data_IF_683172011789
#
_entry.id   IF_683172011789
#
_cell.length_a   1.000
_cell.length_b   1.000
_cell.length_c   1.000
_cell.angle_alpha   90.00
_cell.angle_beta   90.00
_cell.angle_gamma   90.00
#
_symmetry.space_group_name_H-M   'P 1'
#
loop_
_entity.id
_entity.type
_entity.pdbx_description
1 polymer ?
#
# COMPACT_ATOMS: atom_id res chain seq x y z
N UNK A 1 -14.63 -21.68 59.76
CA UNK A 1 -14.89 -21.75 58.63
C UNK A 1 -14.05 -20.45 57.49
N UNK A 2 -13.70 -21.19 56.97
CA UNK A 2 -13.30 -20.91 55.32
C UNK A 2 -14.49 -20.59 54.38
N UNK A 3 -14.78 -19.57 53.67
CA UNK A 3 -15.81 -19.46 52.51
C UNK A 3 -14.91 -19.27 50.97
N UNK A 4 -15.00 -20.49 50.47
CA UNK A 4 -14.20 -20.78 49.34
C UNK A 4 -14.99 -19.70 48.02
N UNK A 5 -14.24 -19.34 47.35
CA UNK A 5 -14.72 -18.15 46.27
C UNK A 5 -15.37 -18.72 45.03
N UNK A 6 -16.12 -18.56 44.54
CA UNK A 6 -16.68 -19.31 43.37
C UNK A 6 -15.55 -18.55 41.62
N UNK A 7 -15.18 -19.92 41.29
CA UNK A 7 -14.51 -19.83 40.33
C UNK A 7 -15.42 -19.05 38.86
N UNK A 8 -16.49 -18.78 38.83
CA UNK A 8 -16.85 -18.03 37.60
C UNK A 8 -17.21 -16.58 37.37
N UNK A 9 -16.80 -16.03 38.53
CA UNK A 9 -16.85 -14.34 39.25
C UNK A 9 -16.16 -13.44 37.98
N UNK A 10 -16.35 -13.28 36.81
CA UNK A 10 -15.60 -12.46 35.98
C UNK A 10 -15.44 -11.00 36.35
N UNK A 11 -14.06 -10.72 36.29
CA UNK A 11 -13.38 -9.12 37.00
C UNK A 11 -13.90 -8.36 35.96
N UNK A 12 -14.17 -7.31 36.50
CA UNK A 12 -14.80 -6.24 35.72
C UNK A 12 -13.07 -5.40 34.60
N UNK A 13 -13.71 -5.49 33.55
CA UNK A 13 -12.56 -4.69 33.15
C UNK A 13 -12.23 -3.38 33.33
N UNK A 14 -10.49 -3.03 33.79
CA UNK A 14 -10.45 -1.63 33.86
C UNK A 14 -9.89 -0.91 32.75
N UNK A 15 -10.03 0.29 32.92
CA UNK A 15 -10.71 1.20 31.70
C UNK A 15 -8.95 2.01 31.94
N UNK A 16 -8.34 1.83 31.24
CA UNK A 16 -7.11 2.33 30.82
C UNK A 16 -6.77 3.60 30.47
N UNK A 17 -6.71 4.74 31.23
CA UNK A 17 -6.54 6.06 30.46
C UNK A 17 -5.79 6.54 29.37
N UNK A 18 -6.51 7.29 28.67
CA UNK A 18 -5.79 7.83 27.57
C UNK A 18 -4.21 8.40 27.50
N UNK A 19 -3.62 7.88 26.91
CA UNK A 19 -1.91 8.41 26.62
C UNK A 19 -1.77 9.67 25.67
N UNK A 20 -2.03 10.69 26.43
CA UNK A 20 -1.89 12.14 25.84
C UNK A 20 -0.53 12.14 24.79
N UNK A 21 -0.76 12.26 23.58
CA UNK A 21 0.36 12.85 22.74
C UNK A 21 1.13 13.94 23.07
N UNK A 22 2.34 13.66 23.30
CA UNK A 22 3.88 14.27 23.58
C UNK A 22 4.03 15.46 22.30
N UNK A 23 3.71 17.06 22.87
CA UNK A 23 4.47 17.76 21.55
C UNK A 23 5.65 17.33 21.04
N UNK A 24 5.93 17.16 19.70
CA UNK A 24 7.29 17.15 19.37
C UNK A 24 7.74 18.51 19.14
N UNK A 25 9.13 18.60 19.89
CA UNK A 25 10.24 19.77 19.81
C UNK A 25 10.38 20.51 18.43
N UNK A 26 10.13 21.58 19.01
CA UNK A 26 11.24 22.27 17.42
C UNK A 26 12.72 21.85 17.44
N UNK A 27 13.16 21.76 16.04
CA UNK A 27 14.42 21.70 16.34
C UNK A 27 14.70 23.08 14.66
N UNK A 28 15.46 23.90 15.04
CA UNK A 28 16.02 24.92 14.33
C UNK A 28 16.31 24.65 12.95
N UNK A 29 16.05 25.79 12.01
CA UNK A 29 16.45 26.61 10.50
C UNK A 29 18.21 26.26 10.79
N UNK A 30 18.50 26.01 9.49
CA UNK A 30 19.90 26.02 8.66
C UNK A 30 19.57 26.73 7.46
N UNK A 31 19.65 27.65 6.47
CA UNK A 31 19.28 27.80 5.39
C UNK A 31 20.67 27.20 4.22
N UNK A 32 20.45 27.01 3.07
CA UNK A 32 21.69 26.76 2.39
C UNK A 32 21.06 27.81 1.17
N UNK A 33 22.87 28.16 0.08
CA UNK A 33 22.30 29.15 -0.78
C UNK A 33 22.25 28.88 -2.23
N UNK A 34 21.54 29.10 -2.92
CA UNK A 34 22.19 29.86 -4.34
C UNK A 34 22.88 29.38 -5.45
N UNK A 35 22.62 29.47 -6.46
CA UNK A 35 22.99 29.59 -8.15
C UNK A 35 23.67 28.23 -9.05
N UNK A 36 22.40 28.62 -9.85
CA UNK A 36 22.75 28.30 -11.36
C UNK A 36 23.86 27.83 -11.70
N UNK A 37 23.98 26.87 -12.97
CA UNK A 37 24.39 26.89 -13.82
C UNK A 37 24.60 26.15 -15.37
N UNK A 38 23.95 25.99 -16.14
CA UNK A 38 24.22 25.45 -17.56
C UNK A 38 23.41 24.58 -18.13
N UNK A 39 22.59 24.37 -18.81
CA UNK A 39 23.14 23.56 -20.24
C UNK A 39 23.99 22.84 -20.46
N UNK A 40 24.08 21.92 -21.52
CA UNK A 40 24.44 21.67 -23.04
C UNK A 40 23.39 20.85 -23.36
N UNK A 41 23.25 21.63 -24.77
CA UNK A 41 23.00 20.78 -26.29
C UNK A 41 23.84 20.12 -26.64
N UNK A 42 24.30 19.28 -26.56
CA UNK A 42 25.07 18.32 -28.13
C UNK A 42 24.75 17.55 -29.01
N UNK A 43 24.20 17.75 -29.88
CA UNK A 43 23.64 16.88 -30.90
C UNK A 43 25.00 16.10 -31.73
N UNK A 44 24.94 14.77 -32.25
CA UNK A 44 25.45 14.20 -32.63
C UNK A 44 24.32 12.82 -33.61
N UNK A 45 23.52 13.14 -34.51
CA UNK A 45 23.27 12.81 -35.63
C UNK A 45 23.86 11.30 -36.53
N UNK A 46 22.87 10.39 -36.90
CA UNK A 46 22.89 9.30 -37.93
C UNK A 46 22.12 9.18 -38.32
N UNK A 47 21.59 9.55 -39.38
CA UNK A 47 20.84 9.33 -40.31
C UNK A 47 20.94 7.45 -40.98
N UNK A 48 20.13 7.00 -40.76
CA UNK A 48 20.16 5.64 -42.01
C UNK A 48 19.04 6.15 -42.65
N UNK A 49 18.53 6.32 -43.83
CA UNK A 49 17.13 6.56 -44.35
C UNK A 49 17.29 4.71 -44.93
N UNK A 50 16.43 4.19 -44.77
CA UNK A 50 15.74 2.85 -45.51
C UNK A 50 13.89 3.14 -45.45
N UNK A 51 13.55 3.21 -46.64
CA UNK A 51 12.34 3.82 -47.15
C UNK A 51 11.33 2.48 -47.04
N UNK A 52 10.22 2.93 -47.08
CA UNK A 52 8.94 2.07 -47.27
C UNK A 52 7.89 0.88 -47.13
N UNK A 53 7.09 1.49 -45.33
CA UNK A 53 6.11 1.16 -45.85
C UNK A 53 5.35 1.73 -44.28
N UNK A 54 4.49 2.79 -44.79
CA UNK A 54 3.63 3.13 -43.56
C UNK A 54 2.76 2.38 -43.04
N UNK A 55 2.63 2.00 -42.10
CA UNK A 55 1.32 1.87 -41.56
C UNK A 55 0.59 3.07 -40.94
N UNK A 56 -0.69 3.10 -41.60
CA UNK A 56 -1.78 4.53 -41.45
C UNK A 56 -1.59 4.73 -39.78
N UNK A 57 -1.04 5.52 -39.39
CA UNK A 57 -1.36 6.66 -38.37
C UNK A 57 -2.54 7.19 -38.38
N UNK A 58 -3.14 6.31 -37.59
CA UNK A 58 -4.66 7.12 -37.20
C UNK A 58 -3.59 7.70 -35.77
N UNK A 59 -3.20 9.16 -36.84
CA UNK A 59 -2.43 10.17 -35.80
C UNK A 59 -4.24 10.47 -35.28
N UNK A 60 -3.77 10.39 -33.98
CA UNK A 60 -4.47 11.35 -32.58
C UNK A 60 -4.08 12.70 -33.21
N UNK A 61 -4.77 13.64 -33.99
CA UNK A 61 -5.06 14.26 -34.24
C UNK A 61 -5.82 15.13 -33.11
N UNK A 62 -5.80 15.13 -32.01
CA UNK A 62 -6.15 16.40 -31.37
C UNK A 62 -5.67 17.59 -31.82
N UNK A 63 -5.88 18.31 -32.53
CA UNK A 63 -5.63 19.48 -33.13
C UNK A 63 -5.90 20.56 -32.24
N UNK A 64 -4.63 20.95 -31.40
CA UNK A 64 -4.94 21.65 -30.35
C UNK A 64 -4.85 22.88 -31.27
N UNK A 65 -5.76 23.42 -31.95
CA UNK A 65 -5.93 24.79 -32.54
C UNK A 65 -7.21 25.16 -32.47
N UNK A 66 -7.11 26.47 -31.33
CA UNK A 66 -8.43 26.94 -31.30
C UNK A 66 -8.26 28.23 -30.33
N UNK A 67 -7.53 29.41 -30.92
CA UNK A 67 -7.60 30.56 -30.44
C UNK A 67 -9.05 31.39 -30.37
N UNK A 68 -9.57 31.45 -29.43
CA UNK A 68 -10.43 32.11 -29.05
C UNK A 68 -11.41 32.09 -28.18
N UNK A 69 -11.83 33.56 -27.16
CA UNK A 69 -11.64 33.19 -25.77
C UNK A 69 -12.71 33.22 -25.82
N UNK A 70 -13.41 32.03 -26.21
CA UNK A 70 -14.65 31.59 -24.91
C UNK A 70 -14.79 31.14 -23.99
N UNK A 71 -15.13 31.37 -23.20
CA UNK A 71 -15.32 31.48 -21.41
C UNK A 71 -15.00 29.96 -20.85
N UNK A 72 -14.50 29.30 -20.91
CA UNK A 72 -14.58 27.71 -20.65
C UNK A 72 -15.92 27.54 -18.88
N UNK A 73 -16.68 26.93 -19.33
CA UNK A 73 -17.73 26.42 -18.17
C UNK A 73 -17.03 26.31 -16.56
N UNK A 74 -17.21 27.51 -15.82
CA UNK A 74 -16.42 27.68 -14.54
C UNK A 74 -17.47 26.75 -13.29
N UNK A 75 -17.02 25.88 -12.95
CA UNK A 75 -17.55 24.62 -11.99
C UNK A 75 -17.47 25.43 -10.32
N UNK A 76 -18.34 25.23 -9.57
CA UNK A 76 -18.86 25.33 -8.04
C UNK A 76 -18.92 24.06 -7.59
N UNK A 77 -18.34 23.90 -6.44
CA UNK A 77 -18.53 22.86 -5.41
C UNK A 77 -19.69 22.46 -4.85
N UNK A 78 -20.36 21.11 -5.10
CA UNK A 78 -21.76 20.78 -4.74
C UNK A 78 -22.09 20.74 -3.27
N UNK A 79 -20.79 20.76 -2.47
CA UNK A 79 -21.28 19.88 -0.88
C UNK A 79 -20.63 21.13 -0.16
N UNK A 80 -21.33 21.89 1.17
CA UNK A 80 -21.07 23.13 2.05
C UNK A 80 -19.76 23.13 2.50
N UNK A 81 -18.75 22.53 2.31
CA UNK A 81 -17.24 22.53 2.36
C UNK A 81 -16.22 23.22 0.83
N UNK A 82 -16.33 24.29 1.37
CA UNK A 82 -15.36 25.43 0.14
C UNK A 82 -14.02 24.65 0.08
N UNK A 83 -13.22 24.45 0.88
CA UNK A 83 -11.81 23.90 0.72
C UNK A 83 -11.26 22.98 -0.10
N UNK A 84 -10.07 22.87 -0.57
CA UNK A 84 -9.59 22.06 -1.28
C UNK A 84 -8.60 21.43 -0.55
N UNK A 85 -9.59 20.07 0.35
CA UNK A 85 -8.63 19.45 0.96
C UNK A 85 -8.75 18.08 0.40
N UNK A 86 -7.57 16.71 1.27
CA UNK A 86 -7.19 15.38 0.45
C UNK A 86 -8.79 14.42 0.50
N UNK A 87 -9.89 15.04 1.29
CA UNK A 87 -11.20 14.60 1.21
C UNK A 87 -12.02 15.07 0.37
N UNK A 88 -11.78 16.27 -0.49
CA UNK A 88 -12.80 17.00 -0.81
C UNK A 88 -12.26 16.67 -2.35
N UNK A 89 -11.59 15.52 -2.92
CA UNK A 89 -11.29 15.80 -4.30
C UNK A 89 -12.04 15.50 -5.27
N UNK A 90 -12.06 16.22 -6.25
CA UNK A 90 -13.49 16.30 -7.36
C UNK A 90 -12.81 15.90 -8.78
N UNK A 91 -13.86 14.69 -9.30
CA UNK A 91 -13.11 15.10 -10.89
C UNK A 91 -14.56 15.97 -12.13
N UNK A 92 -13.97 16.40 -12.88
CA UNK A 92 -15.33 17.02 -13.83
C UNK A 92 -15.36 15.96 -14.73
N UNK A 93 -17.09 15.74 -14.82
CA UNK A 93 -17.84 14.86 -15.05
C UNK A 93 -18.37 15.61 -16.17
N UNK A 94 -18.63 15.00 -18.26
CA UNK A 94 -19.61 15.64 -18.70
C UNK A 94 -20.98 14.80 -18.64
N UNK A 95 -22.22 15.39 -18.06
CA UNK A 95 -23.56 15.05 -17.62
C UNK A 95 -24.22 14.33 -18.98
N UNK A 96 -25.01 13.55 -19.26
CA UNK A 96 -25.33 12.97 -20.37
C UNK A 96 -26.34 14.81 -21.48
N UNK A 97 -26.72 15.72 -20.30
CA UNK A 97 -27.17 16.94 -20.76
C UNK A 97 -26.42 18.35 -21.27
N UNK A 98 -24.73 17.72 -21.19
CA UNK A 98 -23.67 18.58 -22.34
C UNK A 98 -22.87 19.52 -20.90
N UNK A 99 -23.57 19.13 -19.74
CA UNK A 99 -22.91 20.48 -18.19
C UNK A 99 -21.84 19.58 -17.84
N UNK A 100 -20.69 20.47 -17.81
CA UNK A 100 -19.97 20.20 -16.98
C UNK A 100 -20.41 20.02 -15.27
N UNK A 101 -19.82 19.34 -15.08
CA UNK A 101 -20.33 19.14 -13.27
C UNK A 101 -19.31 18.28 -12.08
N UNK A 102 -18.90 18.54 -11.35
CA UNK A 102 -18.15 18.22 -9.73
C UNK A 102 -18.38 17.15 -9.29
N UNK A 103 -17.81 15.72 -9.92
CA UNK A 103 -18.45 14.24 -8.97
C UNK A 103 -17.20 14.07 -8.00
N UNK A 104 -17.96 13.86 -6.64
CA UNK A 104 -16.90 13.46 -5.74
C UNK A 104 -16.27 12.34 -5.58
N UNK A 105 -14.83 12.42 -5.50
CA UNK A 105 -14.35 11.07 -5.65
C UNK A 105 -13.73 10.51 -4.41
N UNK A 106 -13.90 9.57 -3.93
CA UNK A 106 -13.09 9.04 -2.50
C UNK A 106 -11.77 9.35 -3.00
N UNK A 107 -11.51 8.83 -1.59
CA UNK A 107 -9.93 9.10 -1.15
C UNK A 107 -8.93 6.84 -1.73
N UNK A 108 -8.25 7.52 -2.90
CA UNK A 108 -7.65 6.04 -3.34
C UNK A 108 -6.91 5.11 -1.65
N UNK A 109 -7.20 3.47 -1.81
CA UNK A 109 -6.97 3.02 -0.65
C UNK A 109 -5.61 2.16 -1.44
N UNK A 110 -4.77 2.11 -0.47
CA UNK A 110 -3.75 1.27 -0.18
C UNK A 110 -4.03 -0.02 0.17
N UNK A 111 -3.56 -1.11 -1.18
CA UNK A 111 -3.62 -2.37 -0.68
C UNK A 111 -3.03 -2.76 0.18
N UNK A 112 -3.70 -4.09 0.78
CA UNK A 112 -3.11 -4.63 1.57
C UNK A 112 -1.45 -5.22 1.51
N UNK A 113 -0.39 -5.29 2.54
CA UNK A 113 0.85 -5.74 2.58
C UNK A 113 1.60 -6.79 3.52
N UNK A 114 2.17 -7.45 2.79
CA UNK A 114 2.42 -8.25 3.70
C UNK A 114 3.60 -7.10 5.06
N UNK A 115 3.63 -7.40 6.16
CA UNK A 115 4.44 -6.91 7.32
C UNK A 115 6.14 -7.21 7.29
N UNK A 116 6.68 -8.29 6.51
CA UNK A 116 8.01 -8.47 6.64
C UNK A 116 8.99 -8.35 5.51
N UNK A 117 7.94 -8.39 3.89
CA UNK A 117 8.62 -8.18 2.42
C UNK A 117 8.10 -6.43 2.33
N UNK A 118 7.21 -5.98 3.17
CA UNK A 118 6.46 -5.12 2.31
C UNK A 118 5.79 -4.96 1.30
N UNK A 119 5.87 -5.83 0.54
CA UNK A 119 5.47 -5.68 -0.75
C UNK A 119 4.03 -6.09 -0.68
N UNK A 120 2.76 -5.62 -1.79
CA UNK A 120 1.74 -6.18 -1.61
C UNK A 120 1.19 -7.05 -1.89
N UNK A 121 -0.05 -7.63 -0.98
CA UNK A 121 -0.62 -8.61 -1.68
C UNK A 121 -1.20 -8.97 -2.72
N UNK A 122 -0.30 -10.21 -3.61
CA UNK A 122 -1.15 -10.50 -4.79
C UNK A 122 -2.53 -11.18 -5.37
N UNK A 123 -3.12 -10.91 -5.85
CA UNK A 123 -4.76 -11.70 -5.78
C UNK A 123 -5.88 -10.73 -4.87
N UNK A 124 -5.65 -9.65 -3.87
CA UNK A 124 -6.54 -9.31 -3.14
C UNK A 124 -6.79 -7.58 -3.88
N UNK A 125 -8.08 -6.87 -3.85
CA UNK A 125 -8.55 -6.13 -4.72
C UNK A 125 -8.09 -4.76 -3.60
N UNK A 126 -7.19 -3.41 -3.88
CA UNK A 126 -7.13 -2.18 -3.24
C UNK A 126 -8.62 -1.45 -3.20
N UNK A 127 -9.42 -1.60 -2.30
CA UNK A 127 -10.38 -0.80 -1.21
C UNK A 127 -10.43 -0.53 -0.19
N UNK A 128 -11.48 0.66 -0.22
CA UNK A 128 -11.23 1.24 1.69
C UNK A 128 -12.06 0.55 2.34
N UNK A 129 -11.69 0.04 3.74
CA UNK A 129 -12.14 -0.71 4.81
C UNK A 129 -13.65 -0.83 4.73
N UNK A 130 -14.87 -0.02 4.37
CA UNK A 130 -15.98 0.08 4.46
C UNK A 130 -16.33 -0.79 2.77
N UNK A 131 -15.83 -0.95 1.64
CA UNK A 131 -16.24 -1.61 0.78
C UNK A 131 -15.57 -3.18 0.92
N UNK A 132 -14.59 -3.54 1.87
CA UNK A 132 -14.04 -4.82 2.02
C UNK A 132 -15.13 -5.72 3.28
N UNK A 133 -16.12 -5.21 3.39
CA UNK A 133 -17.54 -5.71 4.04
C UNK A 133 -17.95 -6.88 3.75
N UNK A 134 -18.33 -7.91 4.32
CA UNK A 134 -18.88 -9.31 3.89
C UNK A 134 -20.07 -8.68 3.34
N UNK A 135 -20.89 -7.69 3.30
CA UNK A 135 -22.22 -7.67 2.67
C UNK A 135 -22.06 -6.77 1.06
N UNK A 136 -21.01 -6.50 0.59
CA UNK A 136 -20.04 -5.95 -0.58
C UNK A 136 -19.14 -6.83 -1.28
N UNK A 137 -18.33 -7.60 -1.12
CA UNK A 137 -17.34 -8.33 -1.29
C UNK A 137 -17.52 -9.90 -0.84
N UNK A 138 -17.40 -10.84 -1.33
CA UNK A 138 -17.38 -11.86 -1.66
C UNK A 138 -16.28 -12.38 -0.87
N UNK A 139 -16.01 -14.03 -0.29
CA UNK A 139 -14.80 -14.56 0.36
C UNK A 139 -13.63 -14.44 -0.22
N UNK A 140 -13.73 -14.97 -1.41
CA UNK A 140 -12.76 -15.79 -2.58
C UNK A 140 -12.32 -14.70 -3.13
N UNK A 141 -12.44 -12.87 -2.91
CA UNK A 141 -12.10 -11.71 -3.43
C UNK A 141 -11.38 -11.05 -2.34
N UNK A 142 -11.37 -11.57 -0.81
CA UNK A 142 -10.63 -11.06 0.37
C UNK A 142 -9.76 -11.73 0.83
N UNK A 143 -9.55 -13.17 0.05
CA UNK A 143 -8.76 -14.10 0.76
C UNK A 143 -8.11 -15.16 -0.78
N UNK A 144 -6.67 -15.43 -0.17
CA UNK A 144 -6.07 -16.15 -1.31
C UNK A 144 -6.21 -17.92 -0.79
N UNK A 145 -6.69 -18.80 -1.07
CA UNK A 145 -6.28 -20.30 -1.23
C UNK A 145 -5.10 -20.56 -0.97
N UNK A 146 -4.26 -20.04 0.39
CA UNK A 146 -2.65 -20.37 0.80
C UNK A 146 -2.99 -20.14 2.34
N UNK A 147 -1.78 -20.96 3.09
CA UNK A 147 -1.42 -20.43 4.55
C UNK A 147 -1.05 -19.03 4.45
N UNK A 148 -1.68 -18.14 5.64
CA UNK A 148 -1.48 -17.12 5.75
C UNK A 148 -1.98 -16.16 4.69
N UNK A 149 -2.97 -16.47 3.64
CA UNK A 149 -3.58 -15.93 2.74
C UNK A 149 -4.12 -14.64 3.18
N UNK A 150 -3.78 -13.36 2.45
CA UNK A 150 -4.02 -12.34 2.46
C UNK A 150 -3.20 -11.47 3.83
N UNK A 151 -2.10 -12.08 4.48
CA UNK A 151 -1.65 -11.41 5.36
C UNK A 151 -0.17 -11.58 4.95
N UNK A 152 0.29 -12.34 4.30
CA UNK A 152 1.96 -13.03 3.81
C UNK A 152 1.74 -12.89 2.48
N UNK A 153 2.77 -12.79 2.07
CA UNK A 153 3.70 -13.03 0.75
C UNK A 153 3.98 -14.27 0.25
N UNK A 154 3.44 -15.01 -0.91
CA UNK A 154 3.70 -16.33 -0.78
C UNK A 154 5.57 -16.52 -0.68
N UNK A 155 6.16 -15.20 -0.95
CA UNK A 155 7.74 -15.92 -0.60
C UNK A 155 7.70 -15.64 1.29
N UNK A 156 7.23 -14.84 1.66
CA UNK A 156 7.48 -14.49 2.90
C UNK A 156 6.82 -16.17 3.81
N UNK A 157 5.55 -16.89 3.05
CA UNK A 157 5.11 -18.05 3.45
C UNK A 157 6.01 -19.26 3.04
N UNK A 158 6.86 -18.66 2.12
CA UNK A 158 7.79 -20.64 1.43
C UNK A 158 9.23 -20.25 2.44
N UNK A 159 9.57 -18.72 2.98
CA UNK A 159 10.40 -18.78 3.81
C UNK A 159 10.27 -19.20 5.04
N UNK A 160 9.34 -18.83 5.84
CA UNK A 160 9.11 -19.40 6.56
C UNK A 160 8.69 -21.12 6.72
N UNK A 161 8.33 -21.50 5.77
CA UNK A 161 8.04 -23.37 5.99
C UNK A 161 9.82 -23.74 5.97
N UNK A 162 10.65 -23.38 4.84
CA UNK A 162 11.68 -23.78 5.05
C UNK A 162 12.63 -23.42 6.34
N UNK A 163 12.60 -21.97 6.89
CA UNK A 163 13.15 -22.01 8.22
C UNK A 163 12.65 -22.96 9.56
N UNK A 164 11.68 -23.22 9.22
CA UNK A 164 10.71 -24.40 10.21
C UNK A 164 11.18 -25.41 10.33
N UNK A 165 11.53 -25.99 8.93
CA UNK A 165 12.27 -27.27 8.49
C UNK A 165 13.27 -27.55 9.03
N UNK A 166 14.21 -26.48 8.62
CA UNK A 166 15.56 -26.53 8.79
C UNK A 166 15.84 -26.31 10.08
N UNK A 167 15.29 -25.62 11.07
CA UNK A 167 15.79 -25.49 12.79
C UNK A 167 14.98 -26.40 13.39
N UNK A 168 14.43 -27.61 12.62
CA UNK A 168 14.20 -28.77 13.00
C UNK A 168 14.81 -29.57 13.44
N UNK A 169 15.46 -29.87 11.55
CA UNK A 169 16.16 -30.71 11.75
C UNK A 169 17.78 -30.38 12.57
N UNK A 170 17.92 -29.08 12.63
CA UNK A 170 19.18 -28.58 13.54
C UNK A 170 19.37 -29.13 14.41
N UNK A 171 17.89 -28.94 15.15
CA UNK A 171 17.36 -29.24 16.43
C UNK A 171 17.79 -30.38 17.03
N UNK A 172 17.38 -31.63 15.66
CA UNK A 172 17.89 -33.32 16.27
C UNK A 172 19.00 -33.55 15.66
N UNK A 173 20.01 -32.80 15.06
CA UNK A 173 21.24 -33.28 15.21
C UNK A 173 21.94 -32.57 16.16
N UNK A 174 21.45 -31.23 16.71
CA UNK A 174 22.66 -30.80 17.98
C UNK A 174 21.56 -31.69 19.12
N UNK A 175 20.92 -32.58 19.70
CA UNK A 175 20.69 -33.51 20.20
C UNK A 175 21.88 -34.56 20.12
N UNK A 176 21.59 -35.10 18.91
CA UNK A 176 22.04 -36.29 18.60
C UNK A 176 23.45 -36.12 19.18
N UNK A 177 24.36 -34.89 18.35
CA UNK A 177 25.70 -34.80 18.93
C UNK A 177 25.82 -34.73 20.21
N UNK A 178 25.04 -33.97 20.87
CA UNK A 178 25.02 -33.92 22.49
C UNK A 178 24.89 -35.13 23.48
N UNK A 179 23.94 -36.07 22.84
CA UNK A 179 24.11 -37.34 23.55
C UNK A 179 25.58 -38.36 23.27
N UNK A 180 25.94 -38.17 21.63
CA UNK A 180 27.30 -38.90 21.81
C UNK A 180 28.10 -38.22 22.74
N UNK A 181 28.46 -36.64 22.63
CA UNK A 181 29.41 -36.20 23.55
C UNK A 181 29.39 -36.84 24.91
N UNK A 182 28.13 -37.06 25.47
CA UNK A 182 28.14 -37.39 26.98
C UNK A 182 28.24 -38.85 27.25
N UNK A 183 27.97 -39.56 26.10
CA UNK A 183 28.42 -41.07 26.34
C UNK A 183 29.86 -41.26 25.87
N UNK A 184 30.66 -40.28 25.01
CA UNK A 184 32.35 -40.56 24.94
C UNK A 184 33.18 -40.08 26.05
N UNK A 185 32.26 -39.11 27.17
CA UNK A 185 32.89 -38.71 28.12
C UNK A 185 32.67 -39.82 29.45
N UNK A 186 31.79 -40.45 29.51
CA UNK A 186 31.25 -41.58 30.32
C UNK A 186 31.90 -42.39 30.06
N UNK A 187 32.49 -43.12 29.08
CA UNK A 187 33.55 -44.16 28.26
C UNK A 187 34.99 -43.88 28.64
N UNK A 188 35.26 -42.75 28.89
CA UNK A 188 36.75 -42.20 29.77
C UNK A 188 36.82 -42.01 30.70
#
# INVERSE_FOLDING_TARGET
>A
MAQQEDPRRAKPAQHHPDRRIKPIRAVHSLPTPIANHLYPYRRRRLALLFHLHPPSLVSRVYRGGGGGGEMVQRLTYRKRHSYATKSNQTRVVKTPGGRLVYQYTKKRASGPKCPVTGKKIQGIPHLRPAEYKRSRLSRNRRTVNRPYGGVLSGTAVRERIIRAFLVEEQKIVKKVLKIQKTKDKTAK
#
